data_IF_269147862812
#
_entry.id   IF_269147862812
#
_cell.length_a   1.000
_cell.length_b   1.000
_cell.length_c   1.000
_cell.angle_alpha   90.00
_cell.angle_beta   90.00
_cell.angle_gamma   90.00
#
_symmetry.space_group_name_H-M   'P 1'
#
loop_
_entity.id
_entity.type
_entity.pdbx_description
1 polymer ?
#
# COMPACT_ATOMS: atom_id res chain seq x y z
N UNK A 1 11.35 -14.73 -20.11
CA UNK A 1 10.65 -15.34 -18.94
C UNK A 1 8.96 -14.93 -19.27
N UNK A 2 8.25 -15.80 -19.38
CA UNK A 2 6.65 -15.80 -19.35
C UNK A 2 5.99 -15.15 -18.27
N UNK A 3 5.27 -13.84 -18.62
CA UNK A 3 4.63 -12.99 -18.09
C UNK A 3 3.57 -13.44 -16.98
N UNK A 4 3.91 -14.22 -15.97
CA UNK A 4 2.56 -15.17 -15.26
C UNK A 4 1.55 -14.00 -15.27
N UNK A 5 -0.32 -14.87 -15.21
CA UNK A 5 -1.02 -14.54 -15.73
C UNK A 5 -1.82 -13.27 -14.68
N UNK A 6 -1.20 -13.25 -13.38
CA UNK A 6 -1.92 -12.49 -12.41
C UNK A 6 -1.28 -10.74 -12.23
N UNK A 7 -0.89 -10.15 -13.67
CA UNK A 7 0.00 -8.99 -13.77
C UNK A 7 -1.82 -8.25 -14.08
N UNK A 8 -2.94 -8.97 -14.04
CA UNK A 8 -3.89 -8.41 -14.72
C UNK A 8 -4.84 -7.92 -13.39
N UNK A 9 -4.68 -6.91 -13.32
CA UNK A 9 -5.38 -5.69 -12.61
C UNK A 9 -6.35 -5.31 -13.42
N UNK A 10 -7.87 -5.78 -13.16
CA UNK A 10 -8.95 -5.44 -13.31
C UNK A 10 -9.74 -4.06 -13.39
N UNK A 11 -10.32 -3.85 -15.11
CA UNK A 11 -10.77 -2.31 -14.64
C UNK A 11 -11.63 -1.91 -13.68
N UNK A 12 -11.98 -2.79 -13.32
CA UNK A 12 -13.34 -2.07 -11.92
C UNK A 12 -12.36 -2.20 -10.59
N UNK A 13 -11.12 -2.97 -10.27
CA UNK A 13 -10.29 -2.61 -9.43
C UNK A 13 -9.51 -1.60 -9.16
N UNK A 14 -9.03 -1.71 -10.33
CA UNK A 14 -8.53 -0.17 -10.60
C UNK A 14 -9.21 1.22 -10.71
N UNK A 15 -10.51 1.57 -10.71
CA UNK A 15 -11.17 2.32 -10.66
C UNK A 15 -12.01 2.36 -9.32
N UNK A 16 -11.43 1.15 -8.16
CA UNK A 16 -12.00 1.41 -6.90
C UNK A 16 -10.67 1.79 -6.40
N UNK A 17 -9.69 1.21 -6.79
CA UNK A 17 -8.68 1.52 -5.88
C UNK A 17 -8.25 3.19 -6.39
N UNK A 18 -8.39 3.99 -7.25
CA UNK A 18 -8.33 5.46 -7.45
C UNK A 18 -9.01 6.24 -6.88
N UNK A 19 -10.53 5.29 -6.70
CA UNK A 19 -11.54 6.26 -5.76
C UNK A 19 -11.24 6.50 -4.75
N UNK A 20 -10.63 5.11 -4.30
CA UNK A 20 -9.67 5.54 -2.86
C UNK A 20 -8.32 5.85 -2.37
N UNK A 21 -7.67 5.91 -3.76
CA UNK A 21 -6.72 6.93 -3.64
C UNK A 21 -7.14 8.16 -3.32
N UNK A 22 -7.96 8.61 -4.12
CA UNK A 22 -8.41 10.44 -3.99
C UNK A 22 -9.09 10.53 -2.55
N UNK A 23 -9.41 9.84 -1.97
CA UNK A 23 -9.73 10.23 -0.18
C UNK A 23 -8.31 10.26 0.60
N UNK A 24 -7.48 8.74 0.39
CA UNK A 24 -6.45 8.32 0.90
C UNK A 24 -5.15 9.49 0.74
N UNK A 25 -5.02 10.01 -0.14
CA UNK A 25 -4.45 11.63 -0.58
C UNK A 25 -3.92 12.36 0.45
N UNK A 26 -5.46 13.10 1.11
CA UNK A 26 -5.89 13.78 1.34
C UNK A 26 -5.80 13.99 3.52
N UNK A 27 -5.53 12.67 3.62
CA UNK A 27 -5.27 12.17 4.85
C UNK A 27 -3.27 12.85 4.80
N UNK A 28 -3.41 13.59 6.44
CA UNK A 28 -1.79 13.79 7.06
C UNK A 28 -1.97 13.93 8.38
N UNK A 29 -0.62 14.24 9.03
CA UNK A 29 -0.51 14.15 10.06
C UNK A 29 -1.17 15.00 11.10
N UNK A 30 -2.29 16.04 11.16
CA UNK A 30 -3.44 17.08 10.92
C UNK A 30 -4.81 16.45 11.15
N UNK A 31 -4.93 15.51 10.31
CA UNK A 31 -6.05 15.10 10.38
C UNK A 31 -6.59 13.98 11.41
N UNK A 32 -7.81 14.05 12.15
CA UNK A 32 -7.96 13.36 13.40
C UNK A 32 -8.13 12.56 13.50
N UNK A 33 -7.82 11.54 14.51
CA UNK A 33 -7.66 10.31 14.73
C UNK A 33 -8.93 9.86 14.34
N UNK A 34 -10.24 9.84 14.42
CA UNK A 34 -11.42 9.64 14.52
C UNK A 34 -11.79 9.90 12.43
N UNK A 35 -11.52 10.61 12.04
CA UNK A 35 -11.86 11.12 10.91
C UNK A 35 -12.45 10.30 10.26
N UNK A 36 -13.09 9.88 9.28
CA UNK A 36 -13.61 8.57 8.66
C UNK A 36 -12.57 8.44 7.32
N UNK A 37 -11.79 9.77 6.48
CA UNK A 37 -10.95 9.43 5.93
C UNK A 37 -9.58 8.68 6.44
N UNK A 38 -8.82 8.60 7.73
CA UNK A 38 -8.34 7.77 8.04
C UNK A 38 -8.53 6.37 7.69
N UNK A 39 -9.76 5.97 7.84
CA UNK A 39 -10.42 4.48 7.88
C UNK A 39 -10.15 4.33 6.26
N UNK A 40 -10.39 4.91 5.48
CA UNK A 40 -10.39 4.83 4.16
C UNK A 40 -9.35 4.53 3.55
N UNK A 41 -8.18 5.29 4.49
CA UNK A 41 -6.68 5.31 3.85
C UNK A 41 -6.19 4.61 4.41
N UNK A 42 -6.06 3.40 5.55
CA UNK A 42 -5.92 1.93 6.22
C UNK A 42 -6.41 0.88 4.96
N UNK A 43 -7.56 1.08 4.52
CA UNK A 43 -8.77 0.23 3.59
C UNK A 43 -7.85 0.06 2.46
N UNK A 44 -7.37 1.26 1.61
CA UNK A 44 -6.67 1.60 0.42
C UNK A 44 -5.72 1.03 0.81
N UNK A 45 -4.52 1.06 1.96
CA UNK A 45 -3.15 0.75 1.94
C UNK A 45 -3.46 -0.85 1.89
N UNK A 46 -4.58 -1.55 2.52
CA UNK A 46 -4.93 -3.20 3.07
C UNK A 46 -5.18 -3.37 1.51
N UNK A 47 -5.47 -3.17 0.28
CA UNK A 47 -6.28 -3.64 -1.19
C UNK A 47 -5.07 -3.51 -1.01
N UNK A 48 -3.88 -2.51 -1.90
CA UNK A 48 -2.83 -2.52 -2.11
C UNK A 48 -2.11 -3.34 -2.21
N UNK A 49 -1.54 -3.66 -0.42
CA UNK A 49 -1.30 -5.27 0.20
C UNK A 49 -1.73 -6.43 -0.60
N UNK A 50 -2.74 -6.61 -0.34
CA UNK A 50 -3.63 -7.85 -0.49
C UNK A 50 -3.06 -7.88 -1.99
N UNK A 51 -3.25 -7.29 -3.07
CA UNK A 51 -3.08 -7.10 -4.37
C UNK A 51 -1.38 -7.59 -4.79
N UNK A 52 -0.59 -7.40 -3.74
CA UNK A 52 0.61 -7.35 -3.81
C UNK A 52 1.08 -8.91 -3.56
N UNK A 53 0.55 -9.21 -2.62
CA UNK A 53 0.32 -11.20 -2.18
C UNK A 53 -0.46 -11.88 -3.07
N UNK A 54 -1.40 -11.19 -3.88
CA UNK A 54 -2.03 -11.87 -5.39
C UNK A 54 -0.39 -11.92 -6.32
N UNK A 55 0.37 -11.45 -6.37
CA UNK A 55 1.79 -11.03 -6.96
C UNK A 55 1.25 -10.22 -8.02
N UNK A 56 0.76 -8.69 -7.41
CA UNK A 56 0.36 -8.08 -8.55
C UNK A 56 2.06 -7.00 -8.29
N UNK A 57 2.62 -6.45 -8.90
CA UNK A 57 4.03 -5.63 -8.98
C UNK A 57 3.47 -4.52 -8.64
N UNK A 58 4.47 -3.59 -7.07
CA UNK A 58 3.63 -2.51 -6.82
C UNK A 58 4.14 -1.47 -8.45
N UNK A 59 5.07 -1.85 -9.22
CA UNK A 59 4.92 -0.97 -10.34
C UNK A 59 3.70 -1.14 -11.49
N UNK A 60 3.05 -2.04 -11.40
CA UNK A 60 2.14 -2.67 -11.93
C UNK A 60 1.03 -1.30 -11.09
N UNK A 61 1.08 -1.46 -9.91
CA UNK A 61 -0.02 -0.48 -9.23
C UNK A 61 0.22 1.17 -9.42
N UNK A 62 1.36 1.17 -9.02
CA UNK A 62 1.83 2.35 -9.48
C UNK A 62 1.38 3.39 -10.74
N UNK A 63 1.71 2.26 -11.80
CA UNK A 63 0.98 2.77 -13.60
C UNK A 63 -0.58 2.45 -13.19
N UNK A 64 -1.31 2.44 -12.34
CA UNK A 64 -2.39 1.88 -12.34
C UNK A 64 -2.41 3.25 -11.78
N UNK A 65 -2.62 3.84 -10.58
CA UNK A 65 -2.60 4.80 -9.68
C UNK A 65 -2.19 6.08 -10.61
N UNK A 66 -1.41 5.90 -11.73
CA UNK A 66 -0.56 7.21 -11.66
C UNK A 66 0.25 7.81 -11.06
N UNK A 67 0.95 7.64 -10.24
CA UNK A 67 2.08 7.91 -9.29
C UNK A 67 3.28 7.09 -9.30
N UNK A 68 4.12 8.20 -8.47
CA UNK A 68 5.46 7.35 -8.54
C UNK A 68 5.44 5.54 -8.14
N UNK A 69 6.24 4.90 -8.21
CA UNK A 69 6.45 3.63 -7.36
C UNK A 69 6.77 3.91 -5.77
N UNK A 70 8.04 4.66 -5.66
CA UNK A 70 8.57 5.04 -4.59
C UNK A 70 7.64 5.51 -3.60
N UNK A 71 6.27 6.09 -4.01
CA UNK A 71 4.79 6.63 -3.15
C UNK A 71 4.16 5.41 -2.70
N UNK A 72 3.99 4.41 -3.46
CA UNK A 72 3.42 2.91 -3.06
C UNK A 72 4.62 2.30 -2.05
N UNK A 73 5.58 2.52 -2.25
CA UNK A 73 6.73 1.78 -1.21
C UNK A 73 6.55 2.42 -0.12
N UNK A 74 6.81 3.62 -0.25
CA UNK A 74 6.79 4.39 1.38
C UNK A 74 5.55 4.55 2.19
N UNK A 75 4.44 4.38 1.53
CA UNK A 75 3.01 3.85 2.03
C UNK A 75 2.76 2.56 2.33
N UNK A 76 3.14 1.42 2.04
CA UNK A 76 3.21 0.24 2.36
C UNK A 76 4.38 0.38 3.61
N UNK A 77 5.14 1.03 3.49
CA UNK A 77 6.29 1.18 4.41
C UNK A 77 6.01 1.98 5.58
N UNK A 78 5.38 2.96 6.14
CA UNK A 78 4.05 3.63 6.61
C UNK A 78 3.17 2.59 7.54
N UNK A 79 2.96 1.86 6.61
CA UNK A 79 1.78 1.13 7.33
C UNK A 79 2.09 -0.18 7.90
N UNK A 80 3.35 -0.73 7.66
CA UNK A 80 4.04 -1.69 8.59
C UNK A 80 4.06 -2.93 7.34
N UNK A 81 3.33 -2.75 6.22
CA UNK A 81 3.66 -3.81 5.13
C UNK A 81 4.56 -4.02 4.33
N UNK A 82 5.69 -2.99 4.48
CA UNK A 82 7.32 -3.44 3.76
C UNK A 82 7.93 -2.73 5.05
N UNK A 83 9.23 -3.24 4.58
CA UNK A 83 10.35 -2.73 5.30
C UNK A 83 10.51 -1.43 4.49
N UNK A 84 10.90 -0.20 5.74
CA UNK A 84 11.65 0.76 5.14
C UNK A 84 12.63 0.63 4.20
N UNK A 85 13.39 1.32 3.23
CA UNK A 85 14.39 1.55 2.91
C UNK A 85 15.37 1.75 4.21
N UNK A 86 16.75 1.28 3.70
CA UNK A 86 17.75 1.50 4.91
C UNK A 86 18.12 2.91 5.56
N UNK A 87 17.83 3.99 4.23
CA UNK A 87 17.98 5.06 3.98
C UNK A 87 16.80 5.96 4.96
N UNK A 88 15.88 5.17 5.21
CA UNK A 88 14.42 5.60 6.25
C UNK A 88 14.67 5.03 7.13
N UNK A 89 15.46 4.21 8.08
CA UNK A 89 15.14 2.93 9.14
C UNK A 89 15.29 3.68 10.24
N UNK A 90 15.45 4.67 10.50
CA UNK A 90 15.21 5.39 11.66
C UNK A 90 14.12 6.46 11.81
N UNK A 91 13.16 6.64 10.84
CA UNK A 91 12.06 7.61 10.73
C UNK A 91 11.24 6.21 11.18
N UNK A 92 10.67 6.16 13.07
CA UNK A 92 9.39 5.59 13.00
C UNK A 92 8.32 6.70 12.90
N UNK A 93 7.70 6.11 11.81
CA UNK A 93 6.09 7.11 11.84
C UNK A 93 5.57 6.80 12.84
N UNK A 94 4.87 7.51 13.78
CA UNK A 94 4.13 7.79 14.73
C UNK A 94 2.86 6.68 13.94
N UNK A 95 2.48 5.48 15.21
CA UNK A 95 1.01 5.05 15.34
C UNK A 95 1.12 3.65 14.13
N UNK A 96 2.56 3.25 13.58
CA UNK A 96 2.66 2.26 12.92
C UNK A 96 2.06 0.52 13.84
N UNK A 97 1.13 0.62 13.12
CA UNK A 97 0.95 -1.21 13.95
C UNK A 97 1.85 -1.81 12.77
N UNK A 98 3.15 -2.40 13.21
CA UNK A 98 3.99 -3.13 12.36
C UNK A 98 2.85 -4.52 12.42
N UNK A 99 2.90 -4.65 10.86
CA UNK A 99 2.26 -6.19 10.83
C UNK A 99 3.29 -7.04 10.68
N UNK A 100 3.42 -8.04 11.69
CA UNK A 100 4.54 -8.70 11.27
C UNK A 100 4.51 -9.73 9.74
N UNK A 101 4.92 -9.54 9.14
CA UNK A 101 5.55 -10.06 7.77
C UNK A 101 5.42 -11.48 8.32
N UNK A 102 4.63 -12.30 7.69
CA UNK A 102 4.86 -13.96 7.87
C UNK A 102 5.24 -14.47 7.01
N UNK A 103 6.68 -14.19 6.87
CA UNK A 103 7.74 -15.14 6.45
C UNK A 103 7.82 -15.76 7.74
N UNK A 104 7.05 -16.69 8.14
CA UNK A 104 7.75 -18.01 8.70
C UNK A 104 7.17 -19.20 7.93
N UNK A 105 8.67 -19.67 6.92
CA UNK A 105 8.72 -20.97 7.01
C UNK A 105 8.53 -22.17 7.89
N UNK A 106 7.29 -22.45 7.27
CA UNK A 106 6.76 -24.19 7.65
C UNK A 106 8.16 -24.76 7.26
N UNK A 107 8.19 -25.29 8.67
CA UNK A 107 9.33 -26.46 8.60
C UNK A 107 9.00 -27.93 7.92
#
# INVERSE_FOLDING_TARGET
MPRTTADTVTPETAEELRALHAIARTVNGNTPLNHPSRKTNIEFTEALAALIEQGVTVYRLAKVLGVGHRSVYNRLARHGYRKPAPSQAGFRYRGVTTHPSRRQSEP
#
